data_IF_392252156968
#
_entry.id   IF_392252156968
#
_cell.length_a   1.000
_cell.length_b   1.000
_cell.length_c   1.000
_cell.angle_alpha   90.00
_cell.angle_beta   90.00
_cell.angle_gamma   90.00
#
_symmetry.space_group_name_H-M   'P 1'
#
loop_
_entity.id
_entity.type
_entity.pdbx_description
1 polymer ?
#
# COMPACT_ATOMS: atom_id res chain seq x y z
N UNK A 1 19.34 6.49 -13.98
CA UNK A 1 20.01 5.40 -12.34
C UNK A 1 20.46 6.22 -11.75
N UNK A 2 21.08 7.35 -11.60
CA UNK A 2 21.66 8.01 -10.90
C UNK A 2 20.48 8.74 -9.50
N UNK A 3 19.47 9.22 -10.60
CA UNK A 3 18.61 9.97 -9.67
C UNK A 3 17.94 8.56 -9.00
N UNK A 4 18.36 7.89 -8.43
CA UNK A 4 17.93 6.98 -7.32
C UNK A 4 18.76 7.13 -5.72
N UNK A 5 20.33 7.25 -6.57
CA UNK A 5 21.34 7.32 -5.37
C UNK A 5 20.72 8.58 -4.35
N UNK A 6 19.91 9.74 -4.64
CA UNK A 6 20.02 10.47 -3.86
C UNK A 6 18.45 10.93 -3.24
N UNK A 7 17.67 10.20 -3.50
CA UNK A 7 16.28 9.76 -2.41
C UNK A 7 16.36 9.58 -0.99
N UNK A 8 16.07 10.73 -0.11
CA UNK A 8 15.58 11.10 1.22
C UNK A 8 14.54 9.33 1.38
N UNK A 9 15.17 8.89 2.61
CA UNK A 9 13.79 8.02 3.08
C UNK A 9 12.62 8.04 2.72
N UNK A 10 11.72 9.32 2.82
CA UNK A 10 10.71 9.05 2.56
C UNK A 10 10.16 9.12 1.05
N UNK A 11 11.20 9.92 0.40
CA UNK A 11 10.85 9.34 -1.38
C UNK A 11 11.02 7.83 -1.88
N UNK A 12 12.13 7.26 -0.86
CA UNK A 12 12.39 6.03 -1.06
C UNK A 12 11.06 5.21 -0.94
N UNK A 13 10.60 5.12 0.43
CA UNK A 13 9.35 4.42 0.72
C UNK A 13 8.05 4.89 -0.19
N UNK A 14 8.00 5.78 -0.76
CA UNK A 14 6.60 6.65 -1.37
C UNK A 14 6.74 5.88 -2.64
N UNK A 15 8.03 5.67 -3.39
CA UNK A 15 8.64 5.35 -4.47
C UNK A 15 8.67 3.55 -4.24
N UNK A 16 9.04 3.13 -4.16
CA UNK A 16 8.72 1.46 -3.44
C UNK A 16 7.14 0.80 -3.16
N UNK A 17 6.82 1.66 -2.47
CA UNK A 17 5.04 1.19 -1.83
C UNK A 17 3.96 1.46 -3.54
N UNK A 18 4.48 2.81 -4.19
CA UNK A 18 4.17 2.99 -5.57
C UNK A 18 4.02 2.08 -6.68
N UNK A 19 5.18 1.53 -6.34
CA UNK A 19 6.13 0.29 -7.49
C UNK A 19 5.12 -1.09 -7.50
N UNK A 20 4.98 -1.34 -5.87
CA UNK A 20 4.44 -2.34 -5.26
C UNK A 20 3.02 -2.35 -5.56
N UNK A 21 2.13 -1.41 -5.44
CA UNK A 21 1.27 -1.35 -5.83
C UNK A 21 0.66 -0.90 -6.60
N UNK A 22 1.49 -0.74 -8.02
CA UNK A 22 1.19 -0.91 -9.38
C UNK A 22 1.69 -2.33 -10.18
N UNK A 23 2.61 -2.61 -8.76
CA UNK A 23 2.66 -4.89 -9.16
C UNK A 23 0.95 -5.44 -8.65
N UNK A 24 0.69 -5.01 -7.78
CA UNK A 24 -0.26 -5.83 -7.43
C UNK A 24 -1.87 -5.44 -8.48
N UNK A 25 -1.98 -4.26 -8.70
CA UNK A 25 -2.95 -3.85 -9.71
C UNK A 25 -3.05 -4.83 -10.71
N UNK A 26 -1.38 -4.76 -11.51
CA UNK A 26 -1.54 -5.30 -12.75
C UNK A 26 -1.40 -7.05 -12.61
N UNK A 27 -1.30 -7.61 -11.32
CA UNK A 27 -1.41 -9.42 -10.93
C UNK A 27 -3.06 -9.19 -10.90
N UNK A 28 -3.48 -8.23 -9.88
CA UNK A 28 -4.98 -8.39 -9.77
C UNK A 28 -6.04 -8.47 -11.13
N UNK A 29 -5.39 -7.33 -12.37
CA UNK A 29 -5.90 -7.63 -13.44
C UNK A 29 -6.00 -8.60 -14.16
N UNK A 30 -4.49 -9.56 -14.14
CA UNK A 30 -4.32 -10.21 -15.13
C UNK A 30 -5.16 -11.42 -14.51
N UNK A 31 -5.32 -11.84 -13.15
CA UNK A 31 -5.78 -12.69 -12.84
C UNK A 31 -6.60 -13.03 -11.77
N UNK A 32 -7.40 -12.08 -11.38
CA UNK A 32 -8.36 -12.11 -10.69
C UNK A 32 -8.97 -13.24 -10.50
N UNK A 33 -9.55 -14.29 -10.98
CA UNK A 33 -10.24 -15.28 -10.54
C UNK A 33 -9.17 -16.49 -9.83
N UNK A 34 -8.10 -16.88 -10.51
CA UNK A 34 -7.59 -17.41 -9.18
C UNK A 34 -6.56 -16.65 -8.12
N UNK A 35 -6.90 -15.48 -8.08
CA UNK A 35 -6.39 -14.83 -6.71
C UNK A 35 -7.97 -14.62 -6.00
N UNK A 36 -8.76 -14.53 -6.59
CA UNK A 36 -9.79 -14.66 -5.78
C UNK A 36 -10.36 -16.22 -5.29
N UNK A 37 -10.16 -17.17 -5.26
CA UNK A 37 -9.94 -18.48 -5.18
C UNK A 37 -8.82 -18.73 -4.41
N UNK A 38 -7.73 -18.60 -4.23
CA UNK A 38 -6.98 -18.48 -2.93
C UNK A 38 -7.27 -17.59 -1.98
N UNK A 39 -7.74 -16.29 -1.57
CA UNK A 39 -8.79 -15.85 -0.87
C UNK A 39 -9.71 -15.95 0.02
N UNK A 40 -11.01 -16.74 -0.92
CA UNK A 40 -11.97 -17.51 -0.43
C UNK A 40 -12.93 -16.68 -1.24
N UNK A 41 -14.32 -17.75 -1.24
CA UNK A 41 -15.87 -17.64 -2.00
C UNK A 41 -16.51 -16.32 -2.32
N UNK A 42 -16.08 -15.14 -1.04
CA UNK A 42 -16.47 -13.70 -1.44
C UNK A 42 -15.42 -12.93 -2.02
N UNK A 43 -14.47 -13.21 -2.24
CA UNK A 43 -13.62 -12.56 -3.05
C UNK A 43 -13.64 -12.72 -4.89
N UNK A 44 -15.05 -12.17 -4.97
CA UNK A 44 -15.31 -12.34 -6.15
C UNK A 44 -14.39 -11.25 -7.61
N UNK A 45 -14.42 -11.79 -8.85
CA UNK A 45 -13.66 -10.94 -9.74
C UNK A 45 -13.83 -9.41 -9.45
N UNK A 46 -15.38 -9.16 -9.16
CA UNK A 46 -15.53 -7.74 -9.50
C UNK A 46 -14.61 -7.40 -8.22
N UNK A 47 -15.11 -7.60 -7.44
CA UNK A 47 -14.15 -7.58 -6.05
C UNK A 47 -12.75 -7.25 -6.09
N UNK A 48 -12.11 -7.86 -6.66
CA UNK A 48 -10.80 -8.33 -6.84
C UNK A 48 -10.09 -6.99 -8.10
N UNK A 49 -10.89 -6.88 -9.12
CA UNK A 49 -11.03 -5.79 -9.91
C UNK A 49 -11.14 -4.62 -9.31
N UNK A 50 -12.02 -4.37 -8.53
CA UNK A 50 -12.49 -3.16 -7.77
C UNK A 50 -10.88 -2.73 -6.84
N UNK A 51 -10.30 -4.00 -6.29
CA UNK A 51 -9.16 -3.41 -5.35
C UNK A 51 -8.14 -3.48 -6.22
N UNK A 52 -7.64 -3.48 -7.47
CA UNK A 52 -6.60 -3.72 -8.68
C UNK A 52 -6.77 -2.15 -9.29
N UNK A 53 -8.09 -1.61 -9.15
CA UNK A 53 -8.06 -0.16 -9.22
C UNK A 53 -7.85 0.41 -8.62
N UNK A 54 -8.21 0.16 -7.59
CA UNK A 54 -7.96 0.68 -6.61
C UNK A 54 -6.05 1.26 -6.14
N UNK A 55 -5.83 0.06 -6.03
CA UNK A 55 -4.17 -0.16 -6.13
C UNK A 55 -3.40 0.44 -7.19
N UNK A 56 -4.15 0.18 -8.48
CA UNK A 56 -3.51 1.54 -9.96
C UNK A 56 -3.37 3.18 -9.04
N UNK A 57 -4.49 3.30 -8.91
CA UNK A 57 -4.62 4.48 -8.29
C UNK A 57 -4.02 5.08 -7.32
N UNK A 58 -3.86 4.43 -6.20
CA UNK A 58 -3.41 4.64 -5.01
C UNK A 58 -1.44 4.15 -5.39
N UNK A 59 -0.84 3.44 -6.15
CA UNK A 59 0.39 3.42 -6.89
C UNK A 59 0.62 4.62 -7.60
N UNK A 60 -0.04 5.22 -9.16
CA UNK A 60 -0.26 6.09 -9.14
C UNK A 60 0.09 7.45 -8.38
N UNK A 61 -0.29 7.55 -7.24
CA UNK A 61 -0.09 8.91 -6.34
C UNK A 61 0.65 8.67 -5.59
N UNK A 62 1.52 7.80 -5.15
CA UNK A 62 2.36 7.41 -4.73
C UNK A 62 3.74 7.77 -5.31
N UNK A 63 3.89 7.19 -6.73
CA UNK A 63 4.72 7.79 -7.35
C UNK A 63 4.66 8.81 -7.66
N UNK A 64 3.42 10.08 -7.79
CA UNK A 64 3.50 11.18 -8.07
C UNK A 64 4.03 11.96 -6.73
N UNK A 65 4.07 11.54 -5.69
CA UNK A 65 4.62 12.27 -4.69
C UNK A 65 5.89 11.49 -4.16
N UNK A 66 6.49 10.56 -4.60
CA UNK A 66 8.07 10.71 -4.88
C UNK A 66 9.21 10.82 -5.63
N UNK A 67 8.11 11.57 -6.90
CA UNK A 67 8.73 12.71 -8.19
C UNK A 67 9.07 13.98 -7.39
N UNK A 68 8.32 14.37 -6.38
CA UNK A 68 8.42 15.34 -5.84
C UNK A 68 9.56 15.89 -5.13
N UNK A 69 10.68 17.32 -5.25
CA UNK A 69 12.00 17.55 -4.64
C UNK A 69 11.35 17.29 -3.38
N UNK A 70 10.28 18.08 -2.81
CA UNK A 70 9.48 18.12 -1.65
C UNK A 70 8.74 18.20 -1.38
N UNK A 71 7.74 16.29 -1.33
CA UNK A 71 6.73 16.17 -0.99
C UNK A 71 5.75 17.16 0.27
N UNK A 72 4.19 17.57 -0.37
CA UNK A 72 3.44 18.22 0.82
C UNK A 72 3.30 17.24 1.26
N UNK A 73 3.33 17.78 3.36
CA UNK A 73 3.25 17.03 4.42
C UNK A 73 1.80 16.45 4.54
N UNK A 74 0.79 17.81 3.91
CA UNK A 74 -0.38 16.97 3.67
C UNK A 74 -0.60 15.55 3.13
N UNK A 75 -0.06 16.11 2.04
CA UNK A 75 -0.37 14.54 1.19
C UNK A 75 0.38 13.32 1.60
N UNK A 76 1.51 13.78 2.22
CA UNK A 76 1.95 12.46 3.02
C UNK A 76 1.20 11.84 4.36
N UNK A 77 1.29 12.25 4.94
CA UNK A 77 0.08 12.48 6.05
C UNK A 77 -1.36 11.55 5.44
N UNK A 78 -2.11 11.94 4.27
CA UNK A 78 -3.03 11.49 3.39
C UNK A 78 -2.46 9.93 3.00
N UNK A 79 -1.57 9.98 2.34
CA UNK A 79 -0.67 8.61 2.66
C UNK A 79 -0.82 7.18 3.56
N UNK A 80 -0.19 8.18 4.67
CA UNK A 80 -0.09 7.17 5.87
C UNK A 80 -1.46 7.08 6.62
N UNK A 81 -2.09 8.06 6.56
CA UNK A 81 -4.00 7.91 6.98
C UNK A 81 -3.90 6.66 5.72
N UNK A 82 -4.00 6.49 4.30
CA UNK A 82 -4.72 5.26 3.24
C UNK A 82 -4.51 4.13 4.29
N UNK A 83 -3.09 4.30 4.24
CA UNK A 83 -2.23 2.64 4.79
C UNK A 83 -2.57 1.96 6.08
N UNK A 84 -2.84 3.00 7.24
CA UNK A 84 -3.62 3.29 8.56
C UNK A 84 -5.25 2.52 8.16
N UNK A 85 -5.73 2.90 7.08
CA UNK A 85 -7.14 2.78 7.18
C UNK A 85 -6.79 0.70 6.27
N UNK A 86 -5.84 0.87 5.67
CA UNK A 86 -5.86 -0.48 4.58
C UNK A 86 -5.56 -1.52 5.72
N UNK A 87 -4.54 -0.99 6.93
CA UNK A 87 -4.40 -1.88 7.81
C UNK A 87 -5.50 -2.33 8.93
N UNK A 88 -6.16 -1.64 9.51
CA UNK A 88 -7.34 -1.63 9.88
C UNK A 88 -8.85 -2.63 9.45
N UNK A 89 -9.06 -2.14 8.05
CA UNK A 89 -10.04 -2.57 7.14
C UNK A 89 -9.43 -4.43 7.51
N UNK A 90 -8.00 -4.62 7.18
CA UNK A 90 -7.58 -6.16 6.77
C UNK A 90 -7.71 -6.86 8.08
N UNK A 91 -7.31 -6.03 9.53
CA UNK A 91 -7.56 -6.93 10.84
C UNK A 91 -9.05 -6.96 11.06
N UNK A 92 -9.66 -6.03 10.54
CA UNK A 92 -11.43 -6.18 10.69
C UNK A 92 -12.01 -7.48 9.57
N UNK A 93 -11.52 -7.79 8.33
CA UNK A 93 -11.70 -9.03 7.47
C UNK A 93 -11.20 -9.91 8.11
N UNK A 94 -9.93 -9.88 8.82
CA UNK A 94 -9.17 -10.97 9.68
C UNK A 94 -10.05 -11.92 10.65
N UNK A 95 -10.55 -10.52 11.39
CA UNK A 95 -11.72 -11.39 12.32
C UNK A 95 -12.84 -11.20 12.20
N UNK A 96 -13.86 -10.71 11.83
CA UNK A 96 -15.43 -10.28 11.31
C UNK A 96 -15.25 -11.62 10.11
N UNK A 97 -14.68 -11.00 8.94
CA UNK A 97 -14.74 -12.49 7.73
C UNK A 97 -14.18 -13.71 7.84
N UNK A 98 -13.49 -13.99 8.84
CA UNK A 98 -12.77 -15.29 8.75
C UNK A 98 -13.27 -16.82 8.44
N UNK A 99 -14.80 -17.27 8.91
CA UNK A 99 -15.23 -18.29 7.96
C UNK A 99 -15.53 -18.25 6.52
N UNK A 100 -15.30 -16.96 6.24
CA UNK A 100 -15.57 -16.67 4.74
C UNK A 100 -14.28 -16.39 4.28
N UNK A 101 -13.00 -16.70 3.99
CA UNK A 101 -11.85 -16.60 4.05
C UNK A 101 -11.27 -18.46 3.90
N UNK A 102 -10.19 -18.55 3.10
CA UNK A 102 -9.21 -20.11 2.88
C UNK A 102 -8.17 -19.39 3.92
N UNK A 103 -7.64 -20.64 4.53
CA UNK A 103 -5.99 -20.75 5.02
C UNK A 103 -5.26 -19.13 4.71
N UNK A 104 -4.94 -20.03 2.97
CA UNK A 104 -4.02 -18.78 2.01
C UNK A 104 -4.65 -17.46 2.09
N UNK A 105 -5.80 -17.27 2.10
CA UNK A 105 -6.28 -15.74 2.28
C UNK A 105 -6.12 -15.12 3.57
N UNK A 106 -6.05 -15.89 4.92
CA UNK A 106 -5.66 -15.49 5.78
C UNK A 106 -4.66 -14.95 6.02
N UNK A 107 -3.40 -15.49 5.69
CA UNK A 107 -2.38 -15.45 5.74
C UNK A 107 -1.67 -14.39 4.71
N UNK A 108 -2.16 -14.50 3.32
CA UNK A 108 -1.87 -13.39 2.41
C UNK A 108 -2.46 -12.21 3.21
N UNK A 109 -3.74 -12.08 3.56
CA UNK A 109 -4.04 -10.92 4.04
C UNK A 109 -3.50 -10.07 5.48
N UNK A 110 -2.57 -11.83 6.56
CA UNK A 110 -2.30 -10.87 7.69
C UNK A 110 -0.76 -10.50 7.23
N UNK A 111 -0.08 -11.41 6.06
CA UNK A 111 1.00 -10.74 6.02
C UNK A 111 1.32 -9.47 5.14
N UNK A 112 -0.07 -9.03 4.41
CA UNK A 112 -0.14 -7.56 3.26
C UNK A 112 -0.41 -6.33 4.26
N UNK A 113 -1.27 -7.21 5.65
CA UNK A 113 -1.33 -6.26 6.59
C UNK A 113 -0.14 -5.36 7.20
N UNK A 114 1.01 -6.52 7.57
CA UNK A 114 2.45 -6.50 8.06
C UNK A 114 2.85 -5.62 7.61
N UNK A 115 3.03 -5.65 6.02
CA UNK A 115 3.80 -5.16 4.95
C UNK A 115 3.71 -3.55 4.83
N UNK A 116 2.37 -3.29 5.28
CA UNK A 116 1.84 -2.50 4.87
C UNK A 116 1.57 -1.38 6.09
N UNK A 117 2.00 -2.21 7.47
CA UNK A 117 2.21 -1.21 8.66
C UNK A 117 4.07 -0.94 9.07
N UNK A 118 4.74 -1.35 8.40
CA UNK A 118 6.07 -1.26 8.16
C UNK A 118 6.30 -0.40 6.91
N UNK A 119 5.41 -0.33 6.29
CA UNK A 119 5.52 1.04 5.17
C UNK A 119 5.07 1.98 5.65
N UNK A 120 3.90 2.18 6.42
CA UNK A 120 3.52 2.86 7.03
C UNK A 120 4.36 3.60 8.33
N UNK A 121 5.10 3.00 9.01
CA UNK A 121 6.28 3.48 10.28
C UNK A 121 7.11 3.85 9.03
N UNK A 122 7.52 3.55 8.37
CA UNK A 122 8.96 4.00 7.31
C UNK A 122 8.54 5.50 7.19
N UNK A 123 7.22 5.75 6.48
CA UNK A 123 6.51 7.11 5.98
C UNK A 123 6.57 8.32 7.02
N UNK A 124 6.06 7.49 8.22
CA UNK A 124 6.08 8.24 9.21
C UNK A 124 7.73 8.80 9.97
N UNK A 125 8.08 8.00 9.83
CA UNK A 125 10.07 8.55 10.63
C UNK A 125 10.11 9.16 9.38
N UNK A 126 10.25 9.38 8.03
CA UNK A 126 10.85 10.09 7.07
C UNK A 126 10.11 11.39 6.80
N UNK A 127 8.72 11.33 7.26
CA UNK A 127 8.06 12.60 7.13
C UNK A 127 8.64 13.76 8.13
N UNK A 128 8.93 13.02 9.59
CA UNK A 128 9.28 13.65 11.06
C UNK A 128 11.21 14.25 10.76
N UNK A 129 11.99 13.34 9.98
CA UNK A 129 13.05 13.75 9.47
C UNK A 129 12.78 15.06 8.46
N UNK A 130 12.08 14.97 7.98
CA UNK A 130 12.12 16.07 6.69
C UNK A 130 11.52 17.26 7.53
N UNK A 131 11.19 17.18 8.34
CA UNK A 131 10.46 18.27 9.28
C UNK A 131 11.17 18.82 9.92
N UNK A 132 12.12 18.31 10.44
CA UNK A 132 13.13 18.54 11.75
C UNK A 132 14.26 19.69 10.59
N UNK A 133 14.21 18.97 9.89
CA UNK A 133 15.73 19.57 8.53
C UNK A 133 15.09 20.68 7.92
N UNK A 134 13.41 21.11 7.95
CA UNK A 134 13.11 22.11 7.36
C UNK A 134 13.16 23.27 8.38
N UNK A 135 13.29 23.07 9.76
CA UNK A 135 12.75 23.91 11.09
C UNK A 135 14.43 24.09 11.35
N UNK A 136 15.53 23.60 11.41
CA UNK A 136 17.17 23.65 11.53
C UNK A 136 17.44 24.72 10.16
#
# INVERSE_FOLDING_TARGET
MFAALNRNLLQSVLFADGVFSLAVAALFFAVPGPIGSLVGPFATPMLINGLAAFFLLWGAFHLALARQAQPSAAAVRLAIAGDGLWVITSVAVLIAGRDGLTLTGIILIAVAAVAVADILLLKQIGLARQQCTAMA
#
